data_IF_149670820553
#
_entry.id   IF_149670820553
#
_cell.length_a   1.000
_cell.length_b   1.000
_cell.length_c   1.000
_cell.angle_alpha   90.00
_cell.angle_beta   90.00
_cell.angle_gamma   90.00
#
_symmetry.space_group_name_H-M   'P 1'
#
loop_
_entity.id
_entity.type
_entity.pdbx_description
1 polymer ?
#
# COMPACT_ATOMS: atom_id res chain seq x y z
N UNK A 1 -23.74 6.30 -3.35
CA UNK A 1 -23.23 7.56 -3.94
C UNK A 1 -24.12 7.84 -4.84
N UNK A 2 -23.47 7.25 -5.98
CA UNK A 2 -24.36 7.56 -7.38
C UNK A 2 -26.09 7.38 -7.38
N UNK A 3 -26.45 6.30 -7.14
CA UNK A 3 -27.91 5.82 -6.87
C UNK A 3 -28.07 7.35 -6.44
N UNK A 4 -27.76 7.77 -5.72
CA UNK A 4 -28.85 8.96 -4.94
C UNK A 4 -27.94 10.46 -5.49
N UNK A 5 -27.73 10.35 -7.11
CA UNK A 5 -26.65 11.37 -7.94
C UNK A 5 -26.12 12.63 -6.29
N UNK A 6 -25.39 11.78 -5.47
CA UNK A 6 -24.29 12.41 -4.44
C UNK A 6 -22.94 12.48 -4.69
N UNK A 7 -22.68 12.82 -6.00
CA UNK A 7 -21.01 13.11 -6.65
C UNK A 7 -20.03 13.08 -5.68
N UNK A 8 -20.57 14.27 -4.83
CA UNK A 8 -19.13 14.86 -3.78
C UNK A 8 -19.02 13.83 -2.97
N UNK A 9 -20.22 12.48 -2.42
CA UNK A 9 -19.95 11.37 -1.13
C UNK A 9 -19.12 10.52 -2.54
N UNK A 10 -19.68 10.13 -3.50
CA UNK A 10 -19.00 9.67 -4.37
C UNK A 10 -17.47 9.93 -4.43
N UNK A 11 -17.06 11.05 -5.11
CA UNK A 11 -15.68 11.57 -5.18
C UNK A 11 -14.99 11.31 -3.48
N UNK A 12 -15.46 11.58 -2.58
CA UNK A 12 -14.38 11.54 -1.39
C UNK A 12 -14.54 10.39 -1.05
N UNK A 13 -14.92 9.20 -1.06
CA UNK A 13 -14.85 8.03 -0.94
C UNK A 13 -14.01 7.60 -2.20
N UNK A 14 -14.01 7.31 -2.91
CA UNK A 14 -12.61 7.12 -3.82
C UNK A 14 -11.33 8.03 -3.52
N UNK A 15 -11.66 9.10 -3.44
CA UNK A 15 -10.24 10.04 -2.93
C UNK A 15 -9.45 9.37 -1.52
N UNK A 16 -10.07 9.35 -0.85
CA UNK A 16 -9.59 8.62 0.46
C UNK A 16 -9.22 7.39 0.65
N UNK A 17 -9.81 6.51 -0.37
CA UNK A 17 -9.41 4.84 -0.83
C UNK A 17 -7.98 5.08 -1.66
N UNK A 18 -8.19 5.95 -2.76
CA UNK A 18 -6.88 6.67 -3.12
C UNK A 18 -5.55 6.89 -2.34
N UNK A 19 -5.52 7.53 -1.49
CA UNK A 19 -4.51 8.23 -0.79
C UNK A 19 -4.53 6.70 0.08
N UNK A 20 -5.07 5.91 0.89
CA UNK A 20 -4.64 5.27 1.94
C UNK A 20 -4.07 3.98 0.72
N UNK A 21 -4.41 4.00 -0.64
CA UNK A 21 -3.83 2.96 -0.89
C UNK A 21 -2.25 3.57 -1.49
N UNK A 22 -2.19 5.02 -2.39
CA UNK A 22 -0.72 5.52 -2.69
C UNK A 22 -0.02 5.39 -1.48
N UNK A 23 -0.24 6.16 -0.34
CA UNK A 23 0.29 6.13 0.74
C UNK A 23 1.27 5.02 1.43
N UNK A 24 0.14 4.02 1.80
CA UNK A 24 0.83 2.64 2.64
C UNK A 24 0.68 1.85 1.74
N UNK A 25 -0.14 1.24 1.25
CA UNK A 25 -0.21 -0.36 0.39
C UNK A 25 0.92 -0.03 -0.32
N UNK A 26 0.90 1.32 -1.62
CA UNK A 26 1.80 0.92 -3.18
C UNK A 26 3.29 1.02 -2.40
N UNK A 27 3.39 2.05 -1.58
CA UNK A 27 4.72 2.00 -0.73
C UNK A 27 5.31 1.03 0.39
N UNK A 28 4.27 0.08 0.44
CA UNK A 28 4.46 -1.09 1.31
C UNK A 28 5.30 -2.16 0.15
N UNK A 29 4.33 -2.62 -1.00
CA UNK A 29 4.50 -3.82 -1.85
C UNK A 29 5.97 -3.19 -2.82
N UNK A 30 6.09 -1.69 -2.89
CA UNK A 30 7.12 -0.98 -3.73
C UNK A 30 8.42 -1.80 -4.49
N UNK A 31 9.03 -2.53 -3.48
CA UNK A 31 10.13 -2.69 -3.57
C UNK A 31 9.95 -4.84 -3.94
N UNK A 32 8.91 -5.66 -3.91
CA UNK A 32 8.49 -6.45 -4.01
C UNK A 32 8.24 -6.49 -5.62
N UNK A 33 7.36 -5.37 -5.81
CA UNK A 33 6.71 -5.32 -7.35
C UNK A 33 7.88 -4.74 -8.14
N UNK A 34 9.13 -4.65 -8.07
CA UNK A 34 10.04 -4.22 -8.38
C UNK A 34 11.05 -5.26 -8.65
N UNK A 35 10.95 -6.12 -7.89
CA UNK A 35 11.90 -7.33 -7.57
C UNK A 35 13.16 -7.29 -7.19
N UNK A 36 13.33 -5.97 -5.94
CA UNK A 36 14.08 -6.00 -4.99
C UNK A 36 14.06 -6.56 -3.89
N UNK A 37 15.69 -6.77 -3.49
CA UNK A 37 15.25 -7.75 -1.81
C UNK A 37 15.36 -9.11 -2.46
N UNK A 38 14.47 -9.98 -1.29
CA UNK A 38 14.69 -11.31 -1.09
C UNK A 38 13.55 -12.01 -1.02
N UNK A 39 12.87 -11.44 -2.60
CA UNK A 39 10.89 -11.59 -3.47
C UNK A 39 11.74 -12.77 -4.26
N UNK A 40 10.74 -13.80 -3.88
CA UNK A 40 10.68 -14.92 -4.91
C UNK A 40 9.90 -14.10 -6.22
N UNK A 41 9.64 -15.18 -7.49
CA UNK A 41 8.61 -14.17 -8.31
C UNK A 41 7.30 -14.31 -8.52
N UNK A 42 6.85 -15.24 -7.31
CA UNK A 42 5.53 -15.55 -7.29
C UNK A 42 4.90 -14.74 -6.13
N UNK A 43 5.87 -14.17 -5.10
CA UNK A 43 5.58 -13.17 -4.36
C UNK A 43 5.85 -11.45 -5.17
N UNK A 44 6.58 -11.18 -6.22
CA UNK A 44 6.32 -10.02 -6.97
C UNK A 44 5.33 -10.16 -8.09
N UNK A 45 5.11 -11.64 -8.69
CA UNK A 45 3.72 -11.55 -9.28
C UNK A 45 2.17 -10.89 -8.86
N UNK A 46 2.09 -11.50 -7.59
CA UNK A 46 0.90 -11.31 -6.81
C UNK A 46 0.80 -9.73 -6.29
N UNK A 47 2.18 -9.30 -5.95
CA UNK A 47 2.00 -7.35 -5.84
C UNK A 47 1.84 -6.71 -7.11
N UNK A 48 2.19 -7.50 -8.31
CA UNK A 48 2.61 -6.57 -9.74
C UNK A 48 0.82 -6.77 -10.05
N UNK A 49 0.24 -7.91 -9.64
CA UNK A 49 -1.52 -8.37 -9.87
C UNK A 49 -2.38 -7.35 -9.14
N UNK A 50 -1.71 -7.58 -7.86
CA UNK A 50 -2.76 -6.41 -6.91
C UNK A 50 -2.71 -5.28 -7.34
N UNK A 51 -1.84 -4.68 -7.24
CA UNK A 51 -1.44 -3.06 -7.87
C UNK A 51 -2.08 -2.78 -9.84
N UNK A 52 -2.07 -4.03 -10.16
CA UNK A 52 -2.65 -3.72 -11.66
C UNK A 52 -4.57 -3.84 -11.25
N UNK A 53 -4.72 -4.55 -10.36
CA UNK A 53 -6.19 -4.59 -10.46
C UNK A 53 -6.61 -3.82 -9.59
N UNK A 54 -6.20 -3.38 -8.67
CA UNK A 54 -6.06 -1.66 -8.15
C UNK A 54 -6.63 -0.72 -8.91
N UNK A 55 -5.24 -0.24 -9.67
CA UNK A 55 -5.39 0.74 -10.49
C UNK A 55 -6.57 0.48 -11.54
N UNK A 56 -7.17 -0.79 -11.92
CA UNK A 56 -8.25 -1.06 -13.02
C UNK A 56 -9.36 -0.46 -12.55
N UNK A 57 -9.42 -0.72 -11.14
CA UNK A 57 -10.94 -0.34 -10.46
C UNK A 57 -11.02 1.19 -10.06
N UNK A 58 -9.47 2.10 -9.69
CA UNK A 58 -9.62 3.30 -9.56
C UNK A 58 -9.81 4.43 -10.39
N UNK A 59 -9.19 3.41 -11.68
CA UNK A 59 -9.56 4.60 -12.81
C UNK A 59 -10.60 4.35 -13.24
N UNK A 60 -11.50 3.33 -13.34
CA UNK A 60 -12.97 3.16 -13.34
C UNK A 60 -13.74 4.12 -12.45
N UNK A 61 -13.25 4.25 -11.39
CA UNK A 61 -14.14 4.99 -10.24
C UNK A 61 -13.52 6.65 -10.69
N UNK A 62 -12.88 6.85 -10.87
CA UNK A 62 -11.98 8.45 -11.60
C UNK A 62 -12.41 9.29 -12.76
N UNK A 63 -13.28 7.97 -13.06
CA UNK A 63 -13.28 8.26 -15.07
C UNK A 63 -14.42 9.40 -15.20
N UNK A 64 -15.53 9.28 -14.19
CA UNK A 64 -16.64 10.38 -13.71
C UNK A 64 -16.09 11.74 -13.48
N UNK A 65 -14.83 11.67 -13.45
CA UNK A 65 -14.18 13.06 -12.68
C UNK A 65 -13.05 13.49 -13.13
N UNK A 66 -12.39 12.84 -13.74
CA UNK A 66 -11.52 13.27 -14.67
C UNK A 66 -10.85 12.60 -15.77
N UNK A 67 -11.87 12.84 -16.58
CA UNK A 67 -12.56 11.86 -18.25
C UNK A 67 -11.12 11.59 -18.74
N UNK A 68 -10.43 12.74 -19.16
CA UNK A 68 -9.14 12.55 -20.13
C UNK A 68 -8.09 12.14 -19.13
N UNK A 69 -7.85 12.04 -18.20
CA UNK A 69 -6.65 11.61 -17.40
C UNK A 69 -6.78 10.08 -17.37
N UNK A 70 -8.23 9.47 -17.21
CA UNK A 70 -8.35 8.20 -16.75
C UNK A 70 -8.31 7.27 -17.99
N UNK A 71 -9.14 8.06 -19.45
CA UNK A 71 -8.71 7.51 -20.72
C UNK A 71 -7.46 7.26 -20.95
N UNK A 72 -6.66 8.18 -20.39
CA UNK A 72 -5.53 8.39 -20.77
C UNK A 72 -4.55 7.33 -20.09
N UNK A 73 -4.46 6.94 -19.01
CA UNK A 73 -4.20 6.07 -18.51
C UNK A 73 -4.36 4.61 -18.51
N UNK A 74 -6.02 4.39 -18.62
CA UNK A 74 -6.47 3.35 -19.49
C UNK A 74 -5.51 2.91 -20.75
N UNK A 75 -5.59 3.36 -21.77
CA UNK A 75 -5.08 3.32 -22.76
C UNK A 75 -3.67 2.65 -22.61
N UNK A 76 -2.73 3.05 -21.46
CA UNK A 76 -1.82 2.19 -21.42
C UNK A 76 -1.62 0.61 -21.34
N UNK A 77 -2.46 -0.10 -20.97
CA UNK A 77 -2.43 -1.50 -20.93
C UNK A 77 -4.52 -2.00 -21.20
N UNK A 78 -4.93 -1.60 -21.60
CA UNK A 78 -6.53 -2.10 -22.00
C UNK A 78 -6.97 -1.49 -23.73
N UNK A 79 -7.43 -2.34 -24.37
CA UNK A 79 -8.05 -1.76 -25.49
C UNK A 79 -9.81 -0.67 -25.38
N UNK A 80 -9.78 -0.10 -26.27
CA UNK A 80 -11.40 0.43 -25.96
C UNK A 80 -11.15 1.87 -24.78
N UNK A 81 -12.31 2.30 -24.40
CA UNK A 81 -12.91 3.19 -23.74
C UNK A 81 -12.87 3.10 -22.69
N UNK A 82 -12.10 3.51 -21.61
CA UNK A 82 -12.42 3.29 -20.08
C UNK A 82 -14.38 3.61 -19.69
N UNK A 83 -14.51 5.16 -20.54
CA UNK A 83 -16.12 5.32 -20.43
C UNK A 83 -17.23 4.42 -21.08
N UNK A 84 -16.46 3.36 -21.53
CA UNK A 84 -18.00 2.13 -22.04
C UNK A 84 -17.12 0.92 -21.13
N UNK A 85 -16.24 1.27 -20.32
CA UNK A 85 -16.36 -0.36 -19.82
C UNK A 85 -17.15 -0.50 -18.58
N UNK A 86 -17.25 -1.70 -18.18
CA UNK A 86 -17.92 -2.55 -16.91
C UNK A 86 -17.60 -1.53 -15.79
N UNK A 87 -18.71 -0.89 -14.82
CA UNK A 87 -18.45 0.00 -13.37
C UNK A 87 -17.65 -1.78 -12.46
N UNK A 88 -17.23 -0.97 -11.81
CA UNK A 88 -15.99 -2.09 -10.95
C UNK A 88 -17.37 -2.58 -9.82
N UNK A 89 -16.90 -3.95 -10.03
CA UNK A 89 -17.98 -4.51 -9.00
C UNK A 89 -16.93 -4.73 -7.22
N UNK A 90 -17.72 -5.45 -6.48
CA UNK A 90 -16.91 -5.87 -5.29
C UNK A 90 -16.34 -7.50 -5.52
N UNK A 91 -17.11 -8.15 -6.37
CA UNK A 91 -16.96 -9.56 -6.51
C UNK A 91 -15.57 -9.56 -7.51
N UNK A 92 -15.23 -8.51 -8.07
CA UNK A 92 -13.80 -8.49 -8.50
C UNK A 92 -12.52 -8.45 -7.53
N UNK A 93 -12.70 -8.69 -6.78
CA UNK A 93 -11.98 -8.86 -5.43
C UNK A 93 -12.06 -9.79 -4.38
N UNK A 94 -11.48 -10.81 -4.51
CA UNK A 94 -11.76 -11.96 -3.70
C UNK A 94 -10.70 -12.18 -2.63
N UNK A 95 -10.92 -12.51 -1.16
CA UNK A 95 -10.17 -12.86 -0.05
C UNK A 95 -9.07 -12.06 0.15
N UNK A 96 -9.15 -10.24 0.17
CA UNK A 96 -8.66 -10.02 1.17
C UNK A 96 -9.25 -9.28 2.34
N UNK A 97 -7.95 -9.01 3.06
CA UNK A 97 -8.64 -9.16 4.80
C UNK A 97 -7.89 -7.42 4.61
N UNK A 98 -9.29 -6.65 4.85
CA UNK A 98 -9.19 -5.03 5.32
C UNK A 98 -8.41 -5.16 6.36
N UNK A 99 -8.20 -5.93 7.07
CA UNK A 99 -7.72 -5.61 8.22
C UNK A 99 -6.25 -5.44 8.37
N UNK A 100 -5.86 -6.60 7.63
CA UNK A 100 -4.73 -6.63 7.45
C UNK A 100 -3.17 -5.41 6.67
N UNK A 101 -4.33 -4.32 5.84
CA UNK A 101 -4.07 -3.40 5.28
C UNK A 101 -4.10 -2.39 6.63
N UNK A 102 -4.98 -2.04 7.53
CA UNK A 102 -5.00 -1.27 8.34
C UNK A 102 -4.13 -2.02 9.49
N UNK A 103 -3.31 -3.18 9.57
CA UNK A 103 -2.50 -2.61 10.39
C UNK A 103 -1.13 -2.60 9.94
N UNK A 104 -1.07 -3.07 9.14
CA UNK A 104 -0.18 -2.72 8.09
C UNK A 104 0.39 -1.02 8.17
N UNK A 105 -0.79 -0.31 7.56
CA UNK A 105 -0.68 1.23 7.81
C UNK A 105 -0.33 1.45 8.87
N UNK A 106 -0.57 1.40 10.14
CA UNK A 106 -0.66 1.41 11.58
C UNK A 106 1.14 1.27 11.60
N UNK A 107 1.38 0.36 11.72
CA UNK A 107 3.00 -0.36 12.22
C UNK A 107 3.65 0.79 10.78
N UNK A 108 3.60 0.85 9.60
CA UNK A 108 4.23 1.81 8.64
C UNK A 108 4.29 2.84 9.39
N UNK A 109 3.24 3.80 9.86
CA UNK A 109 2.80 4.95 10.51
C UNK A 109 3.58 5.35 11.54
N UNK A 110 3.91 3.99 12.85
CA UNK A 110 4.92 4.41 13.54
C UNK A 110 6.29 4.14 13.46
N UNK A 111 6.87 3.39 12.25
CA UNK A 111 8.08 3.43 12.09
C UNK A 111 8.41 4.75 11.05
N UNK A 112 7.56 5.29 10.32
CA UNK A 112 7.58 6.73 9.72
C UNK A 112 7.70 8.16 11.06
N UNK A 113 6.63 7.74 12.20
CA UNK A 113 6.65 8.59 13.51
C UNK A 113 8.02 8.97 14.10
N UNK A 114 8.42 7.04 13.93
CA UNK A 114 9.97 7.28 14.93
C UNK A 114 11.01 8.11 14.04
N UNK A 115 11.09 7.77 12.81
CA UNK A 115 11.78 8.94 11.79
C UNK A 115 12.02 10.37 11.90
N UNK A 116 10.04 10.78 12.01
CA UNK A 116 10.26 11.88 12.08
C UNK A 116 10.42 12.61 13.55
N UNK A 117 10.07 11.83 15.01
CA UNK A 117 10.50 12.43 15.72
C UNK A 117 12.16 12.30 16.45
N UNK A 118 12.62 11.52 15.90
CA UNK A 118 14.31 11.94 15.75
C UNK A 118 14.84 13.09 14.44
N UNK A 119 13.79 13.23 14.09
CA UNK A 119 13.98 14.28 12.74
C UNK A 119 15.13 13.83 11.84
N UNK A 120 14.92 12.11 11.82
CA UNK A 120 15.75 11.75 10.81
C UNK A 120 14.91 11.58 9.12
N UNK A 121 15.69 11.85 8.19
CA UNK A 121 15.13 11.75 6.87
C UNK A 121 14.19 9.99 6.79
N UNK A 122 13.37 9.85 6.08
CA UNK A 122 12.42 9.18 5.58
C UNK A 122 12.92 7.64 4.83
N UNK A 123 14.28 8.18 4.25
CA UNK A 123 15.57 7.64 3.90
C UNK A 123 16.19 7.20 5.18
N UNK A 124 16.27 7.46 6.53
CA UNK A 124 17.38 7.00 7.50
C UNK A 124 17.32 5.23 7.31
N UNK A 125 18.48 5.12 7.62
CA UNK A 125 18.66 3.33 8.07
C UNK A 125 18.29 2.89 9.63
N UNK A 126 17.51 2.03 9.16
CA UNK A 126 17.03 1.44 11.06
C UNK A 126 17.84 -0.24 10.86
N UNK A 127 18.93 -0.02 11.96
CA UNK A 127 19.32 -0.96 12.19
C UNK A 127 18.65 -2.43 12.79
N UNK A 128 17.71 -1.89 13.33
CA UNK A 128 16.92 -2.81 14.06
C UNK A 128 15.55 -2.46 14.72
N UNK A 129 14.37 -3.19 14.16
CA UNK A 129 13.21 -3.24 15.19
C UNK A 129 12.58 -4.13 15.34
N UNK A 130 11.53 -3.63 16.20
CA UNK A 130 10.65 -5.29 16.37
C UNK A 130 9.20 -4.82 16.02
N UNK A 131 9.00 -5.33 15.20
CA UNK A 131 6.94 -5.15 15.40
C UNK A 131 6.21 -6.08 15.91
N UNK A 132 5.19 -5.67 16.73
CA UNK A 132 4.32 -6.37 17.09
C UNK A 132 3.16 -6.30 16.40
N UNK A 133 2.23 -7.46 16.47
CA UNK A 133 0.81 -7.56 16.01
C UNK A 133 0.23 -9.07 15.67
N UNK A 134 -0.96 -9.16 14.87
CA UNK A 134 -1.48 -10.28 14.67
C UNK A 134 -0.74 -11.16 13.81
N UNK A 135 -1.08 -12.24 13.70
CA UNK A 135 0.00 -13.51 13.39
C UNK A 135 0.53 -12.85 11.33
N UNK A 136 -0.64 -12.56 10.88
CA UNK A 136 -1.07 -12.25 9.59
C UNK A 136 0.21 -11.18 9.23
N UNK A 137 0.16 -10.29 9.97
CA UNK A 137 1.20 -9.22 9.61
C UNK A 137 2.63 -9.93 9.41
N UNK A 138 3.08 -11.20 10.21
CA UNK A 138 4.12 -11.20 9.34
C UNK A 138 4.63 -11.37 8.49
N UNK A 139 3.71 -12.03 7.42
CA UNK A 139 3.58 -12.30 6.10
C UNK A 139 4.34 -10.44 5.30
N UNK A 140 3.98 -9.52 5.99
CA UNK A 140 4.76 -8.58 5.44
C UNK A 140 5.90 -8.36 5.76
N UNK A 141 7.00 -9.33 6.80
CA UNK A 141 8.18 -8.65 7.29
C UNK A 141 8.99 -8.34 6.35
N UNK A 142 9.18 -8.60 5.38
CA UNK A 142 9.81 -8.63 3.99
C UNK A 142 10.07 -7.37 3.22
N UNK A 143 8.41 -6.97 3.22
CA UNK A 143 7.86 -5.60 2.89
C UNK A 143 8.30 -4.36 3.96
N UNK A 144 8.50 -4.42 4.96
CA UNK A 144 8.39 -3.63 6.02
C UNK A 144 9.92 -3.57 5.95
N UNK A 145 10.66 -4.70 5.80
CA UNK A 145 12.70 -4.60 6.05
C UNK A 145 12.90 -3.36 4.63
N UNK A 146 12.01 -3.48 3.32
CA UNK A 146 12.03 -2.97 2.29
C UNK A 146 11.98 -1.31 2.74
N UNK A 147 10.58 -0.94 3.04
CA UNK A 147 10.02 0.31 3.17
C UNK A 147 10.08 1.13 4.17
N UNK A 148 11.03 0.20 5.40
CA UNK A 148 11.43 0.77 6.77
C UNK A 148 12.82 1.32 6.25
N UNK A 149 13.48 0.47 5.42
CA UNK A 149 15.23 0.23 5.83
C UNK A 149 15.50 -0.09 6.72
N UNK A 150 14.66 -1.54 7.10
CA UNK A 150 15.20 -2.21 8.44
C UNK A 150 16.09 -3.46 8.08
N UNK A 151 17.55 -3.56 8.73
CA UNK A 151 18.54 -4.55 8.45
C UNK A 151 17.97 -5.53 9.45
N UNK A 152 17.64 -5.50 10.20
CA UNK A 152 17.28 -6.68 11.53
C UNK A 152 15.78 -6.49 11.92
N UNK A 153 14.19 -7.18 11.38
CA UNK A 153 13.48 -7.23 11.94
C UNK A 153 12.97 -8.56 12.54
N UNK A 154 12.52 -8.11 14.09
CA UNK A 154 11.97 -9.14 14.52
C UNK A 154 10.45 -9.01 14.81
N UNK A 155 9.90 -10.24 14.43
CA UNK A 155 8.61 -10.21 14.59
C UNK A 155 7.70 -10.77 15.60
N UNK A 156 6.80 -10.06 16.71
CA UNK A 156 6.40 -10.69 18.10
C UNK A 156 4.58 -10.74 17.64
N UNK A 157 3.76 -12.11 18.08
CA UNK A 157 2.79 -12.12 18.10
C UNK A 157 2.13 -11.40 19.19
N UNK A 158 0.93 -10.71 18.54
CA UNK A 158 0.25 -9.45 19.69
C UNK A 158 -0.84 -9.13 19.61
N UNK A 159 -1.69 -9.10 19.94
CA UNK A 159 -3.20 -8.57 20.05
C UNK A 159 -3.08 -7.25 19.23
N UNK A 160 -2.03 -6.22 19.44
CA UNK A 160 -2.12 -4.67 19.03
C UNK A 160 -1.26 -4.44 18.34
N UNK A 161 -1.09 -3.80 17.26
CA UNK A 161 -0.01 -3.23 16.49
C UNK A 161 1.06 -2.70 17.09
N UNK A 162 2.36 -2.69 17.67
CA UNK A 162 3.18 -1.81 17.50
C UNK A 162 4.30 -1.73 17.27
N UNK A 163 5.57 -0.87 17.88
CA UNK A 163 6.75 -1.14 17.24
C UNK A 163 7.74 -0.51 18.14
N UNK A 164 8.36 -1.51 18.28
CA UNK A 164 9.51 -1.05 19.50
C UNK A 164 11.27 -1.31 19.00
N UNK A 165 12.15 -1.02 20.08
CA UNK A 165 13.06 -0.96 20.18
C UNK A 165 14.20 -1.29 18.59
N UNK A 166 13.41 0.34 18.16
CA UNK A 166 14.34 0.96 16.87
C UNK A 166 15.51 1.69 17.16
N UNK A 167 16.58 0.76 16.98
CA UNK A 167 17.18 1.59 16.56
C UNK A 167 18.03 2.36 15.26
N UNK A 168 18.50 3.19 14.89
CA UNK A 168 18.77 3.99 13.83
C UNK A 168 20.30 3.36 13.27
N UNK A 169 21.02 3.41 12.01
CA UNK A 169 22.07 3.01 12.04
C UNK A 169 22.71 4.41 11.80
N UNK A 170 24.41 4.80 12.23
CA UNK A 170 24.89 6.03 12.56
C UNK A 170 25.10 6.54 11.02
N UNK A 171 24.76 7.84 11.09
CA UNK A 171 24.79 8.55 9.40
C UNK A 171 25.86 8.59 9.42
N UNK A 172 26.42 7.87 7.92
CA UNK A 172 27.53 7.76 7.12
C UNK A 172 27.86 9.40 6.70
N UNK A 173 28.72 9.47 7.55
CA UNK A 173 29.43 10.87 6.83
C UNK A 173 30.24 11.05 5.78
#
# INVERSE_FOLDING_TARGET
>A
AFEKYDHTKALELTESFFWAFTDDYLELVKERAYGKGDFTEQERGSAVLALRQALGVMVRLFAPFIPFAAEEVWSWWQEGSVHLSKWPTADEIQGADPQLLKDASTALGLIRKSKSDNKLSMKAEISTATIKGPEMLNLLAKDFQGVGRIAELKFVVAESVSVENLEFAPEQS
#
